data_IF_508828717397
#
_entry.id   IF_508828717397
#
_cell.length_a   1.000
_cell.length_b   1.000
_cell.length_c   1.000
_cell.angle_alpha   90.00
_cell.angle_beta   90.00
_cell.angle_gamma   90.00
#
_symmetry.space_group_name_H-M   'P 1'
#
loop_
_entity.id
_entity.type
_entity.pdbx_description
1 polymer ?
#
# COMPACT_ATOMS: atom_id res chain seq x y z
N UNK A 1 -15.59 -15.25 9.43
CA UNK A 1 -15.13 -15.50 8.05
C UNK A 1 -13.33 -14.96 7.43
N UNK A 2 -12.30 -15.45 7.16
CA UNK A 2 -11.37 -14.55 6.78
C UNK A 2 -11.31 -14.29 5.65
N UNK A 3 -10.81 -12.41 5.59
CA UNK A 3 -10.90 -12.00 4.16
C UNK A 3 -9.43 -11.80 4.12
N UNK A 4 -8.77 -12.36 3.12
CA UNK A 4 -7.19 -11.63 2.89
C UNK A 4 -7.40 -10.00 1.72
N UNK A 5 -7.16 -9.05 2.08
CA UNK A 5 -6.94 -8.04 1.44
C UNK A 5 -5.34 -7.62 1.16
N UNK A 6 -5.31 -7.67 -0.29
CA UNK A 6 -4.34 -7.71 -0.88
C UNK A 6 -3.42 -6.47 -1.96
N UNK A 7 -2.61 -6.00 -1.42
CA UNK A 7 -1.90 -4.73 -3.09
C UNK A 7 -1.17 -4.11 -2.30
N UNK A 8 -1.17 -2.91 -2.55
CA UNK A 8 -0.84 -1.37 -2.02
C UNK A 8 -1.37 -1.71 -0.52
N UNK A 9 -0.50 -0.90 0.46
CA UNK A 9 -0.41 -1.12 1.76
C UNK A 9 -1.73 0.27 1.98
N UNK A 10 -1.13 1.17 1.30
CA UNK A 10 -2.16 2.40 1.39
C UNK A 10 -3.40 2.07 1.31
N UNK A 11 -3.61 1.80 -0.06
CA UNK A 11 -5.05 1.26 -0.62
C UNK A 11 -5.52 -0.04 0.02
N UNK A 12 -5.44 -0.90 0.96
CA UNK A 12 -5.63 -1.70 1.79
C UNK A 12 -6.07 -1.38 2.96
N UNK A 13 -4.98 0.04 3.74
CA UNK A 13 -5.79 0.08 4.85
C UNK A 13 -6.88 1.27 4.75
N UNK A 14 -6.66 2.17 3.33
CA UNK A 14 -7.91 2.45 3.16
C UNK A 14 -9.43 1.59 3.12
N UNK A 15 -9.59 0.42 2.39
CA UNK A 15 -10.34 -0.22 2.78
C UNK A 15 -10.95 -0.94 4.07
N UNK A 16 -9.98 -0.84 4.97
CA UNK A 16 -10.28 -1.64 6.43
C UNK A 16 -10.68 -0.65 7.23
N UNK A 17 -10.37 0.52 7.32
CA UNK A 17 -11.02 2.04 7.27
C UNK A 17 -11.79 2.22 7.07
N UNK A 18 -12.19 2.32 5.86
CA UNK A 18 -13.50 2.63 5.31
C UNK A 18 -15.00 1.61 6.07
N UNK A 19 -14.31 0.50 5.89
CA UNK A 19 -14.77 -0.93 6.50
C UNK A 19 -14.73 -0.90 8.52
N UNK A 20 -14.45 0.34 8.94
CA UNK A 20 -14.43 0.08 10.33
C UNK A 20 -13.68 -0.71 10.78
N UNK A 21 -12.48 -1.24 10.32
CA UNK A 21 -12.53 -2.77 11.00
C UNK A 21 -10.85 -2.14 11.82
N UNK A 22 -10.82 -2.70 13.26
CA UNK A 22 -9.54 -2.48 13.82
C UNK A 22 -8.46 -3.20 13.91
N UNK A 23 -7.00 -2.60 14.05
CA UNK A 23 -5.77 -3.44 14.27
C UNK A 23 -5.80 -4.18 15.31
N UNK A 24 -5.57 -5.41 15.18
CA UNK A 24 -4.56 -6.41 16.51
C UNK A 24 -3.30 -6.90 16.22
N UNK A 25 -2.41 -6.27 17.08
CA UNK A 25 -1.07 -6.72 17.34
C UNK A 25 -0.84 -8.63 17.36
N UNK A 26 -2.36 -9.21 17.88
CA UNK A 26 -2.05 -10.01 18.72
C UNK A 26 -3.36 -11.18 17.63
N UNK A 27 -3.59 -11.49 16.76
CA UNK A 27 -4.89 -12.27 16.00
C UNK A 27 -5.47 -13.48 17.18
N UNK A 28 -4.52 -14.25 17.77
CA UNK A 28 -4.77 -15.20 18.30
C UNK A 28 -5.90 -14.81 19.71
N UNK A 29 -5.13 -14.08 20.49
CA UNK A 29 -5.93 -13.18 21.28
C UNK A 29 -6.82 -12.87 21.16
N UNK A 30 -7.23 -11.88 20.37
CA UNK A 30 -8.62 -11.57 19.00
C UNK A 30 -9.42 -12.28 19.30
N UNK A 31 -9.04 -13.93 18.85
CA UNK A 31 -10.11 -14.45 18.40
C UNK A 31 -10.36 -15.57 19.76
N UNK A 32 -9.87 -15.51 20.46
CA UNK A 32 -10.01 -15.72 21.90
C UNK A 32 -10.87 -14.73 22.83
N UNK A 33 -10.86 -13.99 22.52
CA UNK A 33 -11.91 -12.60 22.90
C UNK A 33 -13.42 -12.83 22.33
N UNK A 34 -13.01 -13.24 21.12
CA UNK A 34 -14.24 -13.24 20.06
C UNK A 34 -15.09 -14.03 20.48
N UNK A 35 -14.40 -15.45 21.00
CA UNK A 35 -15.19 -16.88 21.16
C UNK A 35 -15.50 -17.08 22.73
N UNK A 36 -15.54 -16.15 23.65
CA UNK A 36 -15.61 -16.03 25.03
C UNK A 36 -17.12 -15.85 25.16
N UNK A 37 -17.71 -16.13 26.73
CA UNK A 37 -18.93 -15.95 26.61
C UNK A 37 -19.73 -14.32 26.59
N UNK A 38 -18.55 -13.32 26.36
CA UNK A 38 -18.81 -11.65 26.41
C UNK A 38 -18.30 -11.83 24.75
N UNK A 39 -18.83 -11.90 23.02
CA UNK A 39 -18.40 -11.74 22.42
C UNK A 39 -18.37 -10.19 22.12
N UNK A 40 -16.97 -10.15 21.55
CA UNK A 40 -16.87 -8.57 20.82
C UNK A 40 -17.60 -9.15 19.37
N UNK A 41 -18.21 -8.30 19.28
CA UNK A 41 -18.37 -8.04 18.28
C UNK A 41 -18.60 -6.59 17.26
N UNK A 42 -16.65 -7.13 16.56
CA UNK A 42 -15.80 -6.34 16.31
C UNK A 42 -15.35 -6.76 15.12
N UNK A 43 -14.94 -6.06 14.07
CA UNK A 43 -13.86 -6.62 13.11
C UNK A 43 -12.59 -6.43 13.23
N UNK A 44 -11.88 -6.92 12.74
CA UNK A 44 -10.82 -7.32 13.33
C UNK A 44 -9.33 -7.81 12.08
N UNK A 45 -8.20 -6.50 11.58
CA UNK A 45 -7.39 -6.97 11.15
C UNK A 45 -5.74 -7.17 11.58
N UNK A 46 -5.37 -7.81 11.23
CA UNK A 46 -3.66 -8.54 11.64
C UNK A 46 -2.87 -8.41 10.07
N UNK A 47 -1.62 -8.26 10.41
CA UNK A 47 -0.80 -7.94 9.11
C UNK A 47 0.08 -9.39 9.26
N UNK A 48 -0.28 -9.83 7.78
CA UNK A 48 0.57 -10.89 7.30
C UNK A 48 1.73 -11.51 7.61
N UNK A 49 1.79 -12.67 8.30
CA UNK A 49 2.97 -13.22 8.87
C UNK A 49 3.15 -14.63 8.22
N UNK A 50 4.24 -14.69 7.34
CA UNK A 50 4.42 -16.27 7.00
C UNK A 50 4.52 -17.36 7.59
N UNK A 51 5.17 -16.78 8.75
CA UNK A 51 5.95 -17.90 9.83
C UNK A 51 4.83 -18.57 10.62
N UNK A 52 3.74 -17.78 10.71
CA UNK A 52 2.55 -17.95 10.81
C UNK A 52 1.63 -19.55 10.56
N UNK A 53 1.98 -19.42 9.26
CA UNK A 53 1.09 -20.00 8.36
C UNK A 53 1.96 -20.75 7.34
N UNK A 54 2.58 -21.08 7.62
CA UNK A 54 3.97 -22.14 6.61
C UNK A 54 3.64 -23.30 6.23
N UNK A 55 2.17 -24.03 6.84
CA UNK A 55 1.71 -25.35 6.50
C UNK A 55 0.52 -25.24 6.30
N UNK A 56 0.41 -26.15 5.26
CA UNK A 56 -1.54 -26.02 4.89
C UNK A 56 -2.21 -26.23 6.35
N UNK A 57 -2.11 -27.23 7.05
CA UNK A 57 -2.31 -27.66 8.49
C UNK A 57 -2.68 -26.07 9.20
N UNK A 58 -1.71 -25.46 9.43
CA UNK A 58 -1.39 -24.36 10.20
C UNK A 58 -2.68 -23.25 9.81
N UNK A 59 -2.53 -23.13 8.09
CA UNK A 59 -3.58 -21.98 7.22
C UNK A 59 -4.85 -22.68 7.32
N UNK A 60 -5.39 -23.73 7.27
CA UNK A 60 -6.61 -24.29 7.06
C UNK A 60 -7.09 -24.35 8.76
N UNK A 61 -6.45 -24.90 9.87
CA UNK A 61 -6.68 -24.88 11.48
C UNK A 61 -7.05 -22.98 11.56
N UNK A 62 -6.80 -22.17 11.32
CA UNK A 62 -7.09 -20.76 11.38
C UNK A 62 -8.18 -20.61 10.92
N UNK A 63 -8.09 -20.82 9.45
CA UNK A 63 -9.57 -20.51 8.58
C UNK A 63 -10.58 -20.72 9.59
N UNK A 64 -10.53 -22.33 10.18
CA UNK A 64 -11.55 -22.72 10.88
C UNK A 64 -12.20 -22.13 12.23
N UNK A 65 -11.26 -21.21 13.02
CA UNK A 65 -11.49 -20.22 13.73
C UNK A 65 -11.78 -19.17 13.52
N UNK A 66 -11.79 -18.89 12.29
CA UNK A 66 -12.36 -17.58 12.14
C UNK A 66 -13.88 -17.31 11.62
N UNK A 67 -14.43 -19.05 11.54
CA UNK A 67 -15.79 -19.23 11.13
C UNK A 67 -16.46 -18.39 11.91
N UNK A 68 -17.53 -17.74 11.50
CA UNK A 68 -18.44 -16.95 12.15
C UNK A 68 -18.24 -15.59 12.99
N UNK A 69 -16.77 -15.37 12.64
CA UNK A 69 -15.76 -13.77 13.22
C UNK A 69 -15.81 -13.12 11.52
N UNK A 70 -15.28 -12.06 12.03
CA UNK A 70 -15.29 -11.16 11.18
C UNK A 70 -13.40 -10.96 10.94
N UNK A 71 -12.73 -11.35 10.18
CA UNK A 71 -11.30 -11.44 10.50
C UNK A 71 -10.88 -11.00 8.98
N UNK A 72 -9.79 -9.74 9.10
CA UNK A 72 -9.31 -9.63 8.03
C UNK A 72 -7.90 -9.77 7.93
N UNK A 73 -7.08 -9.96 7.16
CA UNK A 73 -5.30 -10.48 6.97
C UNK A 73 -4.96 -9.45 5.71
N UNK A 74 -4.31 -8.43 6.51
CA UNK A 74 -3.65 -7.10 5.19
C UNK A 74 -2.61 -7.98 4.91
N UNK A 75 -2.48 -8.84 3.40
CA UNK A 75 -0.98 -8.85 3.05
C UNK A 75 -0.77 -8.55 1.70
N UNK A 76 0.66 -7.34 2.08
CA UNK A 76 1.14 -6.91 0.74
C UNK A 76 2.01 -7.58 -0.39
N UNK A 77 2.49 -8.22 0.30
CA UNK A 77 2.84 -9.59 -0.84
C UNK A 77 2.54 -10.70 -0.59
N UNK A 78 1.82 -11.51 -0.46
CA UNK A 78 1.06 -13.01 -0.64
C UNK A 78 1.36 -13.63 -1.62
N UNK A 79 2.24 -14.71 -2.08
CA UNK A 79 2.24 -15.05 -3.30
C UNK A 79 0.87 -16.51 -3.42
N UNK A 80 0.50 -16.62 -4.31
CA UNK A 80 -0.50 -17.73 -4.78
C UNK A 80 -0.32 -18.60 -4.21
N UNK A 81 1.10 -19.55 -4.17
CA UNK A 81 1.48 -20.47 -3.63
C UNK A 81 1.56 -20.94 -2.11
N UNK A 82 1.04 -19.48 -1.19
CA UNK A 82 1.39 -19.28 0.04
C UNK A 82 -0.02 -20.34 0.52
N UNK A 83 0.02 -21.25 1.74
CA UNK A 83 -0.58 -21.91 2.19
C UNK A 83 -2.12 -21.28 2.52
N UNK A 84 -2.35 -20.15 3.07
CA UNK A 84 -3.05 -19.56 3.66
C UNK A 84 -3.67 -18.67 2.44
N UNK A 85 -3.16 -18.49 1.60
CA UNK A 85 -3.76 -17.52 0.07
C UNK A 85 -4.54 -18.99 -0.44
N UNK A 86 -3.97 -20.42 -0.32
CA UNK A 86 -4.78 -21.46 -1.02
C UNK A 86 -5.92 -21.78 -0.38
N UNK A 87 -5.78 -21.45 1.20
CA UNK A 87 -6.73 -21.89 2.02
C UNK A 87 -7.86 -20.75 2.12
N UNK A 88 -7.93 -19.49 1.63
CA UNK A 88 -8.88 -18.30 2.15
C UNK A 88 -9.58 -18.46 0.34
N UNK A 89 -11.19 -18.37 1.13
CA UNK A 89 -11.55 -18.16 -0.18
C UNK A 89 -12.08 -16.43 -0.64
N UNK A 90 -12.67 -15.87 0.82
CA UNK A 90 -12.62 -14.67 0.25
C UNK A 90 -11.34 -13.40 -0.02
N UNK A 91 -11.25 -12.71 -0.84
CA UNK A 91 -9.59 -12.01 -1.01
C UNK A 91 -10.34 -10.44 -1.88
N UNK A 92 -9.86 -9.52 -1.52
CA UNK A 92 -10.03 -8.81 -1.92
C UNK A 92 -8.42 -7.51 -2.10
N UNK A 93 -8.43 -7.73 -3.77
CA UNK A 93 -7.20 -7.44 -4.31
C UNK A 93 -7.12 -6.12 -4.60
N UNK A 94 -6.30 -5.59 -4.79
CA UNK A 94 -5.77 -3.84 -4.92
C UNK A 94 -4.34 -4.20 -5.86
N UNK A 95 -4.44 -3.06 -6.96
CA UNK A 95 -3.03 -3.18 -7.76
C UNK A 95 -2.20 -2.39 -6.65
N UNK A 96 -0.70 -2.73 -7.02
CA UNK A 96 0.27 -2.24 -6.32
C UNK A 96 0.22 -0.92 -7.19
N UNK A 97 0.58 0.01 -5.86
CA UNK A 97 0.54 1.82 -6.68
C UNK A 97 1.48 1.32 -7.76
N UNK A 98 1.57 1.49 -9.47
CA UNK A 98 3.13 1.70 -9.85
C UNK A 98 3.87 2.60 -8.69
N UNK A 99 5.03 1.75 -8.89
CA UNK A 99 6.29 2.59 -8.08
C UNK A 99 6.29 4.21 -8.71
N UNK A 100 5.56 4.99 -8.59
CA UNK A 100 6.18 6.42 -8.54
C UNK A 100 7.39 6.96 -8.40
N UNK A 101 8.53 7.32 -9.13
CA UNK A 101 9.48 7.16 -9.74
C UNK A 101 9.47 8.60 -7.98
N UNK A 102 10.77 8.29 -7.18
CA UNK A 102 10.90 9.31 -6.45
C UNK A 102 11.69 10.56 -6.80
N UNK A 103 10.99 11.88 -6.25
CA UNK A 103 11.19 13.11 -7.40
C UNK A 103 12.69 13.15 -8.09
N UNK A 104 13.64 12.90 -7.01
CA UNK A 104 14.69 12.96 -7.24
C UNK A 104 15.46 11.96 -8.44
N UNK A 105 14.86 10.92 -8.64
CA UNK A 105 15.06 9.60 -10.06
C UNK A 105 13.87 9.89 -10.79
N UNK A 106 13.73 11.07 -11.36
CA UNK A 106 12.93 11.66 -12.73
C UNK A 106 13.91 11.80 -13.88
N UNK A 107 14.32 11.35 -14.70
CA UNK A 107 15.20 12.23 -15.73
C UNK A 107 14.65 13.23 -16.90
N UNK A 108 15.41 13.61 -17.55
CA UNK A 108 14.88 14.82 -18.44
C UNK A 108 13.31 14.40 -18.89
N UNK A 109 13.40 13.27 -19.63
CA UNK A 109 12.07 12.79 -20.43
C UNK A 109 10.80 13.07 -19.24
N UNK A 110 10.82 12.46 -17.90
CA UNK A 110 9.64 12.55 -17.10
C UNK A 110 9.74 14.15 -16.50
N UNK A 111 10.64 14.69 -16.99
CA UNK A 111 10.73 15.92 -16.87
C UNK A 111 9.86 16.66 -17.68
N UNK A 112 10.00 16.47 -19.09
CA UNK A 112 9.44 17.09 -19.78
C UNK A 112 7.64 16.58 -19.99
N UNK A 113 7.25 15.50 -19.08
CA UNK A 113 6.40 14.88 -19.44
C UNK A 113 5.55 15.58 -18.40
N UNK A 114 5.94 16.03 -17.31
CA UNK A 114 5.27 16.59 -16.47
C UNK A 114 5.19 18.14 -16.62
N UNK A 115 5.43 18.53 -17.60
CA UNK A 115 5.86 20.04 -18.08
C UNK A 115 4.34 20.05 -19.10
N UNK A 116 4.10 19.33 -20.21
CA UNK A 116 3.09 18.78 -20.95
C UNK A 116 1.61 19.03 -19.59
N UNK A 117 1.45 18.67 -18.51
CA UNK A 117 0.64 18.67 -17.75
C UNK A 117 0.53 19.55 -16.87
N UNK A 118 1.23 20.49 -16.60
CA UNK A 118 1.18 21.99 -16.11
C UNK A 118 0.53 23.06 -16.78
N UNK A 119 -0.58 23.38 -16.35
CA UNK A 119 -1.36 24.19 -16.81
C UNK A 119 -1.08 25.99 -16.53
N UNK A 120 -0.37 25.79 -15.09
CA UNK A 120 -0.28 27.31 -14.38
C UNK A 120 1.24 27.58 -15.59
N UNK A 121 1.29 29.20 -16.11
CA UNK A 121 2.41 29.32 -16.72
C UNK A 121 3.66 29.59 -16.06
N UNK A 122 3.61 30.08 -14.28
CA UNK A 122 4.52 30.27 -13.36
C UNK A 122 5.34 29.09 -13.43
N UNK A 123 4.42 27.66 -12.96
CA UNK A 123 5.14 26.73 -13.36
C UNK A 123 5.92 26.07 -14.42
N UNK A 124 5.00 26.00 -15.23
CA UNK A 124 5.73 26.22 -16.42
C UNK A 124 7.02 26.43 -16.97
N UNK A 125 7.28 27.78 -16.56
CA UNK A 125 8.47 28.55 -16.80
C UNK A 125 9.37 27.89 -15.57
N UNK A 126 9.17 27.33 -14.43
CA UNK A 126 10.01 26.81 -13.74
C UNK A 126 10.33 25.62 -14.37
N UNK A 127 9.89 24.71 -15.16
CA UNK A 127 10.08 23.67 -15.36
C UNK A 127 10.88 23.41 -16.62
N UNK A 128 10.59 24.21 -17.75
CA UNK A 128 11.53 24.89 -18.65
C UNK A 128 12.76 25.50 -18.29
N UNK A 129 12.62 26.10 -16.94
CA UNK A 129 13.85 26.51 -17.02
C UNK A 129 15.21 25.42 -15.89
N UNK A 130 14.55 24.76 -15.31
CA UNK A 130 15.11 23.47 -14.58
C UNK A 130 15.48 22.26 -16.04
N UNK A 131 15.11 22.84 -17.25
CA UNK A 131 15.45 21.36 -17.88
C UNK A 131 16.16 22.32 -18.48
N UNK A 132 16.88 23.18 -19.19
CA UNK A 132 17.67 23.97 -19.88
C UNK A 132 18.85 24.02 -18.93
N UNK A 133 18.43 24.35 -17.66
CA UNK A 133 19.66 24.07 -16.97
C UNK A 133 20.46 22.96 -16.61
N UNK A 134 19.78 22.02 -16.93
CA UNK A 134 20.26 20.60 -17.42
C UNK A 134 21.23 20.51 -18.86
N UNK A 135 20.64 20.90 -19.65
CA UNK A 135 20.95 20.31 -20.63
C UNK A 135 21.92 21.48 -21.10
N UNK A 136 21.93 22.58 -20.68
CA UNK A 136 23.26 23.33 -20.53
C UNK A 136 24.39 23.18 -19.54
N UNK A 137 24.61 22.27 -18.56
CA UNK A 137 24.98 21.78 -17.60
C UNK A 137 25.37 22.63 -16.20
N UNK A 138 24.43 23.89 -16.17
CA UNK A 138 24.38 24.84 -15.05
C UNK A 138 23.99 23.82 -13.67
N UNK A 139 22.73 23.46 -13.80
CA UNK A 139 22.80 22.47 -12.84
C UNK A 139 22.80 20.69 -12.95
N UNK A 140 23.18 20.43 -11.98
CA UNK A 140 22.66 18.58 -11.91
C UNK A 140 21.30 18.15 -11.93
N UNK A 141 21.13 17.21 -12.44
CA UNK A 141 19.46 16.81 -12.53
C UNK A 141 19.25 16.83 -10.98
N UNK A 142 20.12 16.32 -9.85
CA UNK A 142 19.16 16.45 -8.62
C UNK A 142 18.81 18.04 -8.14
N UNK A 143 20.00 18.86 -8.80
CA UNK A 143 19.80 20.38 -8.12
C UNK A 143 18.68 20.87 -8.78
N UNK A 144 18.51 20.99 -10.00
CA UNK A 144 17.37 21.44 -10.77
C UNK A 144 15.50 20.73 -10.28
N UNK A 145 15.98 19.47 -9.83
CA UNK A 145 14.63 19.20 -9.25
C UNK A 145 14.23 20.02 -7.71
N UNK A 146 15.24 19.59 -6.85
CA UNK A 146 15.19 21.13 -5.97
C UNK A 146 14.60 22.22 -6.77
N UNK A 147 15.64 23.01 -7.26
CA UNK A 147 15.01 24.14 -8.14
C UNK A 147 13.47 24.42 -7.98
N UNK A 148 12.93 22.85 -8.78
CA UNK A 148 11.65 22.66 -9.23
C UNK A 148 10.76 23.13 -7.74
N UNK A 149 11.36 22.06 -6.58
CA UNK A 149 10.50 21.90 -5.20
C UNK A 149 10.34 23.26 -5.12
N UNK A 150 11.21 24.10 -4.90
CA UNK A 150 11.52 24.75 -4.31
C UNK A 150 10.52 26.37 -5.11
N UNK A 151 10.28 26.62 -6.24
CA UNK A 151 9.95 27.40 -6.95
C UNK A 151 8.86 27.40 -7.69
N UNK A 152 8.10 25.49 -7.54
CA UNK A 152 6.54 25.34 -8.20
C UNK A 152 5.73 25.27 -6.94
N UNK A 153 4.46 25.27 -7.20
CA UNK A 153 3.51 24.69 -6.51
C UNK A 153 3.11 23.40 -6.59
N UNK A 154 3.49 22.86 -7.41
CA UNK A 154 3.17 21.30 -8.01
C UNK A 154 3.47 20.45 -6.40
N UNK A 155 4.19 20.70 -5.84
CA UNK A 155 5.05 19.53 -4.63
C UNK A 155 5.43 20.45 -3.65
#
# INVERSE_FOLDING_TARGET
>A
MLTLVIGDYQKCLEYLTKNKVKYTDNIFDSLARMSGFFKEKQSVYFIYDKTLFNTKDKAESFIKQTKNKDIYCLAENIQKSEPLYKATKNKVQFNKAEKTKELYDLDISDLYTLLYRVKNNKDKLVFENAINYILNGTLSRHNAIQYIIINSSLF
#
